data_IF_097579367224
#
_entry.id   IF_097579367224
#
_cell.length_a   1.000
_cell.length_b   1.000
_cell.length_c   1.000
_cell.angle_alpha   90.00
_cell.angle_beta   90.00
_cell.angle_gamma   90.00
#
_symmetry.space_group_name_H-M   'P 1'
#
loop_
_entity.id
_entity.type
_entity.pdbx_description
1 polymer ?
#
# COMPACT_ATOMS: atom_id res chain seq x y z
N UNK A 1 14.48 -17.41 4.17
CA UNK A 1 13.92 -16.18 5.02
C UNK A 1 12.76 -15.65 4.11
N UNK A 2 11.11 -15.64 5.03
CA UNK A 2 10.39 -15.33 3.98
C UNK A 2 10.19 -13.84 3.58
N UNK A 3 10.92 -13.45 2.56
CA UNK A 3 10.55 -12.00 2.66
C UNK A 3 9.82 -12.12 1.10
N UNK A 4 9.11 -11.41 0.77
CA UNK A 4 8.53 -11.73 -0.34
C UNK A 4 8.10 -10.28 -0.93
N UNK A 5 8.20 -9.26 -0.24
CA UNK A 5 7.83 -8.06 -0.60
C UNK A 5 9.25 -7.22 0.05
N UNK A 6 10.13 -6.45 -1.47
CA UNK A 6 10.98 -5.62 -1.44
C UNK A 6 11.33 -4.09 -0.82
N UNK A 7 10.16 -3.68 -1.27
CA UNK A 7 9.39 -2.18 -1.77
C UNK A 7 8.25 -1.86 -2.30
N UNK A 8 7.23 -1.29 -1.94
CA UNK A 8 6.27 -0.12 -2.14
C UNK A 8 7.20 1.46 -2.68
N UNK A 9 6.28 1.39 -3.77
CA UNK A 9 7.07 3.25 -4.34
C UNK A 9 5.91 3.58 -5.31
N UNK A 10 5.44 4.50 -5.02
CA UNK A 10 4.56 5.59 -5.80
C UNK A 10 5.33 6.61 -6.38
N UNK A 11 5.15 7.21 -7.61
CA UNK A 11 5.99 7.73 -8.75
C UNK A 11 4.44 8.58 -9.29
N UNK A 12 4.70 9.70 -9.54
CA UNK A 12 4.13 11.01 -10.21
C UNK A 12 4.52 10.75 -11.65
N UNK A 13 3.61 11.67 -12.34
CA UNK A 13 4.06 11.83 -13.70
C UNK A 13 5.35 12.34 -14.50
N UNK A 14 6.41 12.66 -13.01
CA UNK A 14 7.47 13.23 -13.94
C UNK A 14 8.62 12.27 -13.10
N UNK A 15 7.94 11.31 -13.06
CA UNK A 15 9.23 10.27 -12.31
C UNK A 15 9.54 10.55 -10.73
N UNK A 16 8.79 11.53 -10.08
CA UNK A 16 9.45 12.01 -8.80
C UNK A 16 8.58 11.41 -7.61
N UNK A 17 8.89 11.03 -6.44
CA UNK A 17 8.58 10.12 -5.65
C UNK A 17 7.53 10.93 -4.24
N UNK A 18 6.17 10.37 -4.79
CA UNK A 18 5.15 10.37 -3.63
C UNK A 18 5.60 10.19 -2.43
N UNK A 19 5.73 8.90 -2.51
CA UNK A 19 5.74 8.15 -0.84
C UNK A 19 6.71 6.59 -2.01
N UNK A 20 7.57 6.15 -0.69
CA UNK A 20 8.35 4.87 -0.73
C UNK A 20 8.32 4.29 0.65
N UNK A 21 8.23 2.82 0.57
CA UNK A 21 8.89 2.17 1.67
C UNK A 21 9.51 0.90 0.80
N UNK A 22 10.43 0.93 1.56
CA UNK A 22 11.84 -0.71 1.37
C UNK A 22 11.93 -1.49 2.06
N UNK A 23 11.71 -2.67 2.30
CA UNK A 23 11.32 -3.45 3.17
C UNK A 23 12.26 -4.59 3.40
N UNK A 24 12.02 -5.49 4.78
CA UNK A 24 13.21 -6.47 5.13
C UNK A 24 14.61 -5.60 5.16
N UNK A 25 15.26 -6.93 5.99
CA UNK A 25 16.77 -6.38 5.99
C UNK A 25 17.68 -7.04 4.83
N UNK A 26 16.99 -6.31 3.51
CA UNK A 26 18.14 -5.83 2.46
C UNK A 26 19.00 -4.99 2.43
N UNK A 27 19.94 -5.68 3.56
CA UNK A 27 21.17 -5.13 3.73
C UNK A 27 21.86 -5.95 2.90
N UNK A 28 22.21 -6.15 1.80
CA UNK A 28 22.67 -6.19 0.25
C UNK A 28 22.61 -4.61 0.42
N UNK A 29 24.09 -4.32 0.50
CA UNK A 29 24.00 -2.62 0.34
C UNK A 29 23.22 -1.52 -0.71
N UNK A 30 22.24 -2.38 -1.77
CA UNK A 30 21.40 -1.56 -2.93
C UNK A 30 20.48 -0.26 -2.30
N UNK A 31 20.05 -0.73 -1.36
CA UNK A 31 18.85 -0.23 -1.18
C UNK A 31 19.21 1.10 0.17
N UNK A 32 20.32 0.76 0.58
CA UNK A 32 20.42 1.32 1.71
C UNK A 32 21.14 2.66 1.84
N UNK A 33 21.42 2.67 0.07
CA UNK A 33 21.38 4.64 0.24
C UNK A 33 20.64 4.85 -0.42
N UNK A 34 20.13 6.51 -0.64
CA UNK A 34 19.36 7.23 -0.81
C UNK A 34 19.64 7.59 -2.44
N UNK A 35 20.84 7.67 -3.14
CA UNK A 35 20.73 7.59 -4.27
C UNK A 35 20.59 6.46 -5.02
N UNK A 36 21.45 5.59 -4.45
CA UNK A 36 20.67 4.21 -5.33
C UNK A 36 19.40 3.93 -5.23
N UNK A 37 18.29 4.29 -4.49
CA UNK A 37 16.85 4.09 -4.72
C UNK A 37 16.60 5.54 -5.97
N UNK A 38 17.03 6.39 -5.86
CA UNK A 38 16.74 7.15 -6.47
C UNK A 38 17.26 6.43 -8.33
N UNK A 39 18.25 6.01 -8.32
CA UNK A 39 18.31 5.29 -9.49
C UNK A 39 17.90 4.01 -9.65
N UNK A 40 17.37 3.35 -9.26
CA UNK A 40 16.29 1.92 -9.27
C UNK A 40 15.24 2.98 -9.85
N UNK A 41 14.60 4.20 -9.03
CA UNK A 41 13.25 4.95 -9.22
C UNK A 41 12.94 5.07 -10.33
N UNK A 42 14.20 5.82 -11.33
CA UNK A 42 14.28 6.30 -12.07
C UNK A 42 14.21 4.87 -13.51
N UNK A 43 15.10 3.95 -12.99
CA UNK A 43 14.91 2.68 -14.46
C UNK A 43 13.41 2.14 -13.77
N UNK A 44 12.60 1.97 -13.21
CA UNK A 44 11.24 1.81 -12.78
C UNK A 44 10.34 2.44 -13.68
N UNK A 45 10.82 3.95 -13.40
CA UNK A 45 9.70 4.63 -14.04
C UNK A 45 9.85 5.01 -15.84
N UNK A 46 11.33 4.58 -16.12
CA UNK A 46 11.64 4.81 -17.66
C UNK A 46 10.94 3.36 -18.56
N UNK A 47 10.94 2.22 -17.70
CA UNK A 47 9.74 1.11 -17.63
C UNK A 47 8.63 0.86 -17.73
N UNK A 48 8.39 1.25 -16.15
CA UNK A 48 6.94 1.38 -16.06
C UNK A 48 6.09 2.53 -16.87
N UNK A 49 6.13 4.02 -17.29
CA UNK A 49 5.95 4.39 -17.91
C UNK A 49 5.66 4.59 -19.24
N UNK A 50 6.10 3.51 -19.95
CA UNK A 50 5.58 2.72 -21.26
C UNK A 50 4.35 2.12 -21.28
N UNK A 51 4.01 1.55 -20.19
CA UNK A 51 2.68 0.77 -20.07
C UNK A 51 1.60 1.23 -19.19
N UNK A 52 1.74 2.73 -19.08
CA UNK A 52 0.86 3.54 -18.92
C UNK A 52 -0.42 3.61 -19.64
N UNK A 53 -1.75 3.84 -19.21
CA UNK A 53 -3.14 3.65 -20.10
C UNK A 53 -3.68 2.52 -20.25
N UNK A 54 -3.44 1.47 -19.15
CA UNK A 54 -4.03 -0.24 -18.73
C UNK A 54 -4.48 0.34 -17.32
N UNK A 55 -5.53 0.34 -17.25
CA UNK A 55 -5.96 0.41 -16.08
C UNK A 55 -6.11 -1.15 -14.95
N UNK A 56 -4.87 -2.01 -15.16
CA UNK A 56 -4.28 -2.98 -14.54
C UNK A 56 -2.68 -3.08 -14.02
N UNK A 57 -2.69 -3.71 -13.78
CA UNK A 57 -1.62 -4.22 -12.89
C UNK A 57 -0.90 -4.92 -13.91
N UNK A 58 0.49 -4.78 -14.78
CA UNK A 58 1.36 -4.80 -15.51
C UNK A 58 3.02 -5.57 -14.49
N UNK A 59 3.09 -7.06 -15.10
CA UNK A 59 4.76 -7.81 -14.40
C UNK A 59 5.53 -6.99 -15.70
N UNK A 60 7.02 -6.25 -14.95
CA UNK A 60 8.08 -5.73 -15.68
C UNK A 60 9.03 -6.23 -14.88
N UNK A 61 10.78 -6.43 -15.16
CA UNK A 61 11.50 -6.80 -14.92
C UNK A 61 12.66 -5.66 -15.14
N UNK A 62 13.04 -5.36 -13.99
CA UNK A 62 14.54 -4.45 -13.27
C UNK A 62 15.28 -4.78 -12.58
N UNK A 63 16.59 -5.12 -13.52
CA UNK A 63 17.50 -5.78 -12.84
C UNK A 63 17.09 -7.20 -12.66
N UNK A 64 17.49 -7.58 -11.47
CA UNK A 64 17.32 -8.87 -11.02
C UNK A 64 15.59 -9.09 -10.43
N UNK A 65 14.84 -8.41 -10.29
CA UNK A 65 13.73 -7.74 -9.46
C UNK A 65 12.75 -7.95 -10.40
N UNK A 66 11.25 -8.87 -10.02
CA UNK A 66 9.94 -8.48 -10.55
C UNK A 66 9.25 -7.74 -9.55
N UNK A 67 8.70 -6.66 -10.67
CA UNK A 67 8.30 -5.69 -10.25
C UNK A 67 6.91 -5.29 -10.85
N UNK A 68 5.62 -5.27 -9.97
CA UNK A 68 4.70 -5.02 -10.55
C UNK A 68 4.32 -3.45 -10.51
N UNK A 69 3.70 -2.83 -12.27
CA UNK A 69 3.39 -1.48 -12.08
C UNK A 69 1.66 -1.52 -11.89
N UNK A 70 1.17 -0.74 -11.53
CA UNK A 70 -0.78 -0.24 -12.00
C UNK A 70 -0.15 1.09 -11.70
N UNK A 71 -0.18 1.90 -12.82
CA UNK A 71 -0.75 2.77 -13.75
C UNK A 71 -2.07 3.35 -13.29
N UNK A 72 -2.34 4.96 -12.48
CA UNK A 72 -4.01 5.31 -12.33
C UNK A 72 -3.28 6.95 -12.97
N UNK A 73 -4.39 7.37 -14.00
CA UNK A 73 -3.90 8.52 -14.49
C UNK A 73 -2.40 9.27 -14.42
N UNK A 74 -1.64 10.08 -13.68
CA UNK A 74 -0.80 10.35 -13.93
C UNK A 74 0.38 9.62 -12.81
N UNK A 75 -0.05 8.57 -12.03
CA UNK A 75 0.45 7.96 -11.11
C UNK A 75 0.66 6.67 -11.38
N UNK A 76 1.82 6.29 -10.74
CA UNK A 76 2.32 4.69 -10.76
C UNK A 76 2.72 4.20 -9.53
N UNK A 77 2.08 3.47 -9.10
CA UNK A 77 2.12 2.43 -7.96
C UNK A 77 3.25 1.14 -8.54
N UNK A 78 3.85 0.72 -8.11
CA UNK A 78 5.35 -0.14 -8.01
C UNK A 78 4.90 -1.09 -7.22
N UNK A 79 5.16 -2.34 -6.94
CA UNK A 79 5.57 -3.33 -5.86
C UNK A 79 6.87 -4.38 -6.18
N UNK A 80 7.69 -4.35 -5.38
CA UNK A 80 9.27 -4.98 -6.24
C UNK A 80 9.64 -6.50 -5.03
N UNK A 81 9.60 -7.22 -5.90
CA UNK A 81 10.01 -8.93 -5.16
C UNK A 81 10.89 -9.04 -5.64
N UNK A 82 11.45 -10.15 -5.65
CA UNK A 82 12.21 -11.18 -5.94
C UNK A 82 11.74 -11.83 -7.18
N UNK A 83 12.46 -12.01 -7.87
CA UNK A 83 11.80 -12.80 -9.52
C UNK A 83 11.58 -14.11 -9.52
N UNK A 84 11.57 -14.66 -7.81
CA UNK A 84 10.80 -16.30 -7.83
C UNK A 84 9.75 -16.12 -7.05
N UNK A 85 9.08 -14.90 -6.90
CA UNK A 85 7.68 -14.81 -6.15
C UNK A 85 6.69 -14.96 -6.97
N UNK A 86 5.22 -15.22 -6.11
CA UNK A 86 4.32 -15.43 -6.96
C UNK A 86 3.79 -14.80 -7.57
N UNK A 87 3.42 -14.15 -8.59
CA UNK A 87 2.96 -12.85 -9.12
C UNK A 87 1.76 -12.75 -8.92
N UNK A 88 0.65 -13.83 -8.55
CA UNK A 88 -0.87 -13.78 -8.01
C UNK A 88 -1.14 -12.81 -6.91
N UNK A 89 0.31 -13.39 -6.27
CA UNK A 89 -0.27 -12.75 -4.83
C UNK A 89 0.72 -11.38 -4.59
N UNK A 90 1.43 -10.72 -5.82
CA UNK A 90 1.73 -9.59 -5.69
C UNK A 90 0.69 -8.96 -6.29
N UNK A 91 -0.16 -9.25 -7.73
CA UNK A 91 -1.16 -8.80 -7.91
C UNK A 91 -2.17 -8.49 -7.39
N UNK A 92 -2.25 -9.40 -5.84
CA UNK A 92 -3.42 -9.10 -4.57
C UNK A 92 -3.18 -8.04 -4.00
N UNK A 93 -1.72 -7.87 -3.71
CA UNK A 93 -1.15 -6.81 -3.11
C UNK A 93 -1.49 -5.49 -3.37
N UNK A 94 -0.71 -5.07 -4.75
CA UNK A 94 -0.64 -4.27 -5.66
C UNK A 94 -2.01 -3.21 -5.35
N UNK A 95 -3.22 -4.36 -5.96
CA UNK A 95 -4.29 -3.75 -5.58
C UNK A 95 -5.28 -3.61 -4.32
N UNK A 96 -4.64 -4.51 -3.29
CA UNK A 96 -5.40 -3.99 -2.26
C UNK A 96 -4.83 -2.25 -1.78
N UNK A 97 -3.22 -2.36 -2.10
CA UNK A 97 -2.86 -0.80 -2.23
C UNK A 97 -3.68 0.00 -2.58
N UNK A 98 -4.05 -0.42 -4.14
CA UNK A 98 -4.56 0.97 -5.09
C UNK A 98 -5.91 0.80 -4.53
N UNK A 99 -6.42 0.13 -4.27
CA UNK A 99 -8.41 -0.26 -3.81
C UNK A 99 -8.21 0.58 -2.28
N UNK A 100 -7.30 0.68 -1.50
CA UNK A 100 -7.22 1.10 -0.14
C UNK A 100 -6.83 2.88 -1.02
N UNK A 101 -5.99 2.92 -1.60
CA UNK A 101 -5.69 4.63 -1.86
C UNK A 101 -6.81 5.27 -2.58
N UNK A 102 -7.90 4.31 -3.48
CA UNK A 102 -8.81 4.77 -4.19
C UNK A 102 -10.15 5.41 -3.02
N UNK A 103 -10.14 4.49 -1.63
CA UNK A 103 -11.05 4.55 -1.09
C UNK A 103 -10.62 5.95 0.17
N UNK A 104 -9.41 5.47 0.27
CA UNK A 104 -8.94 7.14 0.92
C UNK A 104 -8.89 8.65 0.28
N UNK A 105 -8.81 8.49 -1.10
CA UNK A 105 -8.82 9.72 -1.56
C UNK A 105 -10.09 9.91 -2.38
N UNK A 106 -11.61 9.19 -1.84
CA UNK A 106 -12.40 9.91 -2.33
C UNK A 106 -12.76 9.12 -4.25
N UNK A 107 -12.23 8.45 -4.45
CA UNK A 107 -12.17 7.84 -5.89
C UNK A 107 -11.70 8.76 -6.85
N UNK A 108 -10.52 9.60 -6.24
CA UNK A 108 -9.78 9.87 -7.18
C UNK A 108 -8.66 10.11 -6.88
N UNK A 109 -7.56 9.73 -7.63
CA UNK A 109 -6.48 8.98 -7.24
C UNK A 109 -6.24 10.30 -8.06
N UNK A 110 -4.77 11.64 -7.61
CA UNK A 110 -3.97 12.66 -8.24
C UNK A 110 -2.84 12.56 -7.36
N UNK A 111 -1.98 13.14 -7.77
CA UNK A 111 -0.36 13.56 -6.67
C UNK A 111 -1.24 14.69 -5.92
N UNK A 112 -2.40 15.54 -6.40
CA UNK A 112 -2.49 16.35 -4.95
C UNK A 112 -3.37 15.79 -4.06
N UNK A 113 -4.33 15.07 -4.24
CA UNK A 113 -5.11 13.99 -3.22
C UNK A 113 -4.10 13.27 -2.60
N UNK A 114 -3.31 12.63 -3.01
CA UNK A 114 -2.21 11.55 -2.43
C UNK A 114 -1.52 11.95 -1.25
N UNK A 115 -0.86 13.73 -1.54
CA UNK A 115 -0.10 14.64 -0.93
C UNK A 115 -1.15 15.06 0.31
N UNK A 116 -2.64 15.37 0.09
CA UNK A 116 -3.52 16.20 0.96
C UNK A 116 -3.80 14.69 1.82
N UNK A 117 -3.88 13.43 1.64
CA UNK A 117 -3.75 11.98 2.64
C UNK A 117 -2.69 11.31 2.33
N UNK A 118 -0.87 12.26 2.83
CA UNK A 118 0.34 11.55 2.92
C UNK A 118 0.42 10.61 4.08
N UNK A 119 -0.16 10.82 5.35
CA UNK A 119 -0.29 10.23 6.10
C UNK A 119 -0.55 8.89 6.06
N UNK A 120 -2.05 9.15 5.52
CA UNK A 120 -2.79 7.59 5.42
C UNK A 120 -2.38 6.59 4.61
N UNK A 121 -1.46 7.54 3.33
CA UNK A 121 -0.82 7.06 2.04
C UNK A 121 0.08 5.81 3.06
N UNK A 122 1.01 6.36 3.44
CA UNK A 122 1.78 5.72 4.70
C UNK A 122 1.39 4.73 5.40
N UNK A 123 0.12 4.92 6.12
CA UNK A 123 -0.67 3.68 7.19
C UNK A 123 -0.83 2.46 6.41
N UNK A 124 -1.60 2.74 4.86
CA UNK A 124 -2.28 1.83 4.20
C UNK A 124 -0.60 0.87 3.84
N UNK A 125 0.77 1.70 3.36
CA UNK A 125 1.27 0.63 2.88
C UNK A 125 1.78 -0.14 4.30
N UNK A 126 1.90 0.31 5.39
CA UNK A 126 2.27 -0.15 6.59
C UNK A 126 1.38 -1.46 7.41
N UNK A 127 0.10 -1.22 7.00
CA UNK A 127 -0.71 -2.23 7.09
C UNK A 127 -1.23 -3.18 6.39
N UNK A 128 -0.49 -2.85 4.72
CA UNK A 128 -0.63 -3.78 4.05
C UNK A 128 0.56 -4.86 4.23
N UNK A 129 1.89 -4.26 4.54
CA UNK A 129 3.33 -4.79 4.33
C UNK A 129 3.65 -4.68 5.77
N UNK A 130 4.49 -5.93 6.27
CA UNK A 130 5.39 -5.56 7.59
C UNK A 130 7.00 -4.58 6.95
N UNK A 131 7.15 -4.47 8.09
CA UNK A 131 8.76 -3.31 7.59
C UNK A 131 9.92 -4.56 7.58
N UNK A 132 9.27 -6.10 7.87
CA UNK A 132 10.47 -7.32 7.10
C UNK A 132 9.96 -8.34 5.76
N UNK A 133 9.17 -7.20 4.85
CA UNK A 133 8.50 -7.50 3.58
C UNK A 133 7.24 -8.42 3.67
N UNK A 134 6.88 -9.19 4.87
CA UNK A 134 5.72 -9.92 4.71
C UNK A 134 4.14 -9.15 4.78
N UNK A 135 3.45 -10.30 3.79
CA UNK A 135 2.37 -9.48 3.73
C UNK A 135 1.46 -9.59 4.87
N UNK A 136 0.78 -8.51 5.45
CA UNK A 136 -0.06 -8.74 6.16
C UNK A 136 -1.70 -8.56 6.06
N UNK A 137 -2.04 -8.18 4.82
CA UNK A 137 -3.41 -7.69 4.29
C UNK A 137 -3.51 -7.63 2.77
N UNK A 138 -4.39 -8.08 2.21
CA UNK A 138 -4.53 -8.11 0.51
C UNK A 138 -5.98 -7.69 0.51
N UNK A 139 -7.08 -7.60 1.50
CA UNK A 139 -8.38 -6.57 1.56
C UNK A 139 -8.06 -5.01 2.05
N UNK A 140 -8.18 -4.70 0.55
CA UNK A 140 -8.41 -2.89 0.97
C UNK A 140 -9.68 -2.36 1.87
N UNK A 141 -10.47 -3.08 2.55
CA UNK A 141 -11.58 -2.58 3.26
C UNK A 141 -10.90 -3.33 4.64
N UNK A 142 -10.25 -3.70 4.95
CA UNK A 142 -9.69 -3.99 5.95
C UNK A 142 -8.53 -3.39 6.23
N UNK A 143 -7.67 -3.23 5.65
CA UNK A 143 -6.60 -1.74 5.54
C UNK A 143 -7.60 -0.74 5.55
N UNK A 144 -8.45 -0.15 4.81
CA UNK A 144 -9.09 0.69 5.22
C UNK A 144 -9.54 1.12 6.54
N UNK A 145 -10.12 0.55 7.32
CA UNK A 145 -10.72 0.36 8.82
C UNK A 145 -9.95 0.09 9.96
N UNK A 146 -8.95 -0.70 9.60
CA UNK A 146 -7.65 -0.28 10.56
C UNK A 146 -6.98 0.99 10.71
N UNK A 147 -6.54 1.58 8.93
CA UNK A 147 -6.21 2.85 9.21
C UNK A 147 -7.25 3.92 10.02
N UNK A 148 -8.15 3.92 10.09
CA UNK A 148 -9.44 4.75 10.70
C UNK A 148 -9.25 4.73 12.35
N UNK A 149 -8.56 3.58 12.70
CA UNK A 149 -8.84 2.78 14.30
C UNK A 149 -7.44 3.83 14.48
N UNK A 150 -6.78 3.59 14.05
CA UNK A 150 -4.81 4.36 14.03
C UNK A 150 -5.17 6.10 14.06
N UNK A 151 -5.59 6.06 13.23
CA UNK A 151 -6.09 8.03 13.02
C UNK A 151 -6.96 8.47 14.11
N UNK A 152 -8.00 8.01 14.69
CA UNK A 152 -8.83 8.08 15.41
C UNK A 152 -8.24 8.42 16.84
N UNK A 153 -8.09 9.38 17.65
CA UNK A 153 -8.07 8.85 18.89
C UNK A 153 -9.73 9.37 19.26
N UNK A 154 -10.03 7.93 18.89
CA UNK A 154 -11.49 7.79 19.55
C UNK A 154 -11.30 7.61 21.41
N UNK A 155 -11.89 8.54 21.92
CA UNK A 155 -11.62 8.09 23.19
C UNK A 155 -12.66 6.76 23.57
N UNK A 156 -11.88 5.78 24.02
CA UNK A 156 -12.36 4.20 24.36
C UNK A 156 -13.58 4.29 25.34
N UNK A 157 -13.89 5.36 25.85
CA UNK A 157 -15.08 5.33 26.07
C UNK A 157 -15.94 5.69 25.40
N UNK A 158 -16.09 6.07 23.84
CA UNK A 158 -17.30 6.46 23.23
C UNK A 158 -17.77 4.77 22.59
N UNK A 159 -16.74 3.92 22.13
CA UNK A 159 -16.89 2.72 21.29
C UNK A 159 -17.37 1.65 22.63
N UNK A 160 -16.91 1.86 23.88
CA UNK A 160 -17.52 0.71 24.77
C UNK A 160 -18.98 1.41 25.10
N UNK A 161 -19.45 2.48 25.53
CA UNK A 161 -20.30 2.84 25.68
C UNK A 161 -21.55 2.76 24.71
N UNK A 162 -21.33 2.44 23.25
CA UNK A 162 -22.03 1.93 22.46
C UNK A 162 -22.13 0.18 22.46
N UNK A 163 -20.89 -0.28 22.22
CA UNK A 163 -20.84 -1.60 22.76
C UNK A 163 -22.03 -2.05 23.83
N UNK A 164 -21.63 -1.40 25.00
CA UNK A 164 -22.51 -1.80 26.49
C UNK A 164 -24.06 -1.22 26.38
N UNK A 165 -24.38 -0.48 25.39
CA UNK A 165 -25.43 -0.19 25.50
C UNK A 165 -26.64 -0.83 24.06
N UNK A 166 -25.48 -1.90 23.38
CA UNK A 166 -26.16 -2.75 21.97
C UNK A 166 -26.11 -4.09 22.96
N UNK A 167 -25.47 -4.23 23.79
CA UNK A 167 -25.34 -5.48 24.61
C UNK A 167 -26.41 -5.72 25.53
N UNK A 168 -27.16 -4.32 26.06
CA UNK A 168 -27.42 -3.94 27.44
C UNK A 168 -29.07 -4.36 26.61
N UNK A 169 -29.46 -4.06 25.30
CA UNK A 169 -30.60 -3.71 24.30
C UNK A 169 -30.90 -5.51 24.36
N UNK A 170 -29.75 -5.76 23.61
CA UNK A 170 -29.76 -7.50 23.45
C UNK A 170 -30.40 -8.48 24.83
N UNK A 171 -29.75 -8.05 26.15
CA UNK A 171 -30.46 -8.86 26.83
C UNK A 171 -31.72 -8.69 26.71
N UNK A 172 -32.29 -7.48 27.38
CA UNK A 172 -33.79 -6.98 27.32
C UNK A 172 -34.61 -7.80 26.47
N UNK A 173 -34.23 -7.65 25.29
CA UNK A 173 -35.23 -8.52 23.87
C UNK A 173 -34.75 -9.94 24.10
N UNK A 174 -33.90 -10.67 25.06
CA UNK A 174 -34.14 -12.01 25.38
C UNK A 174 -35.21 -12.40 26.23
N UNK A 175 -35.32 -11.46 27.51
CA UNK A 175 -36.44 -11.25 28.83
C UNK A 175 -37.77 -11.05 28.27
N UNK A 176 -37.86 -10.45 26.69
CA UNK A 176 -39.88 -10.10 26.33
C UNK A 176 -40.49 -11.28 25.07
#
# INVERSE_FOLDING_TARGET
MLHTILGCIILDSDGERIASRYYGNYKSNSFMKLCSQLEFEKQLYQKGSKLAGRNEAEAIFVDEFLCLVYTINDICIYLISKKSENELILLDVINCIYGSLLTVTVNHISKKSLFENLDSVHLILDEVVDESGIILETDPRVVYQRIQMQGSDVPEETSFNQAFTTAKENIMRSFL
#
